data_IF_899090944259
#
_entry.id   IF_899090944259
#
_cell.length_a   1.000
_cell.length_b   1.000
_cell.length_c   1.000
_cell.angle_alpha   90.00
_cell.angle_beta   90.00
_cell.angle_gamma   90.00
#
_symmetry.space_group_name_H-M   'P 1'
#
loop_
_entity.id
_entity.type
_entity.pdbx_description
1 polymer ?
#
# COMPACT_ATOMS: atom_id res chain seq x y z
N UNK A 1 7.00 9.44 -45.45
CA UNK A 1 7.28 8.94 -44.60
C UNK A 1 7.00 8.82 -43.04
N UNK A 2 5.70 7.81 -43.06
CA UNK A 2 5.22 7.98 -41.46
C UNK A 2 6.11 6.79 -40.80
N UNK A 3 6.65 7.25 -39.59
CA UNK A 3 7.08 6.59 -38.66
C UNK A 3 5.91 5.97 -37.64
N UNK A 4 5.92 4.85 -38.34
CA UNK A 4 5.27 3.80 -37.77
C UNK A 4 5.87 3.91 -36.14
N UNK A 5 5.01 4.69 -35.48
CA UNK A 5 5.50 3.95 -33.97
C UNK A 5 5.37 2.79 -33.56
N UNK A 6 5.90 2.38 -33.31
CA UNK A 6 6.59 1.09 -32.16
C UNK A 6 5.69 0.77 -31.45
N UNK A 7 4.30 -0.53 -31.72
CA UNK A 7 3.15 -0.76 -30.57
C UNK A 7 4.04 -1.38 -29.77
N UNK A 8 4.42 -0.50 -28.00
CA UNK A 8 4.70 -1.50 -27.50
C UNK A 8 3.42 -2.20 -26.93
N UNK A 9 3.68 -3.25 -26.30
CA UNK A 9 3.08 -4.33 -26.01
C UNK A 9 2.57 -3.94 -24.40
N UNK A 10 1.14 -3.85 -24.21
CA UNK A 10 1.21 -3.77 -22.60
C UNK A 10 1.97 -4.58 -21.39
N UNK A 11 2.39 -4.10 -20.69
CA UNK A 11 3.12 -4.96 -19.75
C UNK A 11 3.85 -4.45 -18.38
N UNK A 12 4.56 -5.11 -17.58
CA UNK A 12 5.43 -4.55 -16.60
C UNK A 12 7.06 -4.82 -17.25
N UNK A 13 7.68 -4.09 -17.32
CA UNK A 13 9.00 -3.51 -17.49
C UNK A 13 10.00 -3.44 -16.35
N UNK A 14 11.22 -4.46 -15.97
CA UNK A 14 11.95 -3.92 -14.67
C UNK A 14 13.11 -3.81 -15.65
N UNK A 15 13.53 -2.82 -14.60
CA UNK A 15 15.08 -2.24 -14.97
C UNK A 15 15.95 -1.64 -13.58
N UNK A 16 17.16 -1.58 -13.64
CA UNK A 16 18.01 -1.72 -12.03
C UNK A 16 17.39 -0.16 -11.65
N UNK A 17 16.27 0.90 -12.07
CA UNK A 17 16.12 2.22 -11.64
C UNK A 17 14.80 1.70 -11.29
N UNK A 18 13.78 0.69 -11.38
CA UNK A 18 12.88 0.89 -10.81
C UNK A 18 11.68 -0.08 -12.19
N UNK A 19 10.14 0.57 -12.06
CA UNK A 19 9.60 -0.53 -12.88
C UNK A 19 8.98 0.62 -13.59
N UNK A 20 8.73 0.06 -14.60
CA UNK A 20 7.72 0.57 -16.17
C UNK A 20 6.42 -0.28 -16.19
N UNK A 21 5.13 -0.01 -16.07
CA UNK A 21 4.02 0.12 -16.26
C UNK A 21 3.03 0.76 -17.64
N UNK A 22 2.43 -0.59 -18.54
CA UNK A 22 1.92 -0.09 -19.92
C UNK A 22 0.50 -1.03 -19.78
N UNK A 23 -0.90 -0.26 -19.63
CA UNK A 23 -1.78 -1.08 -19.25
C UNK A 23 -2.19 -0.82 -20.49
N UNK A 24 -3.52 -1.74 -20.91
CA UNK A 24 -3.65 -2.12 -22.03
C UNK A 24 -4.78 -0.99 -22.77
N UNK A 25 -4.98 0.04 -21.85
CA UNK A 25 -5.82 1.06 -22.11
C UNK A 25 -4.76 2.15 -22.82
N UNK A 26 -3.85 2.51 -22.65
CA UNK A 26 -3.06 3.25 -22.97
C UNK A 26 -2.01 3.55 -21.98
N UNK A 27 -2.67 3.88 -20.24
CA UNK A 27 -2.23 4.16 -19.57
C UNK A 27 -0.55 3.95 -19.26
N UNK A 28 0.64 4.99 -19.11
CA UNK A 28 1.87 4.59 -18.92
C UNK A 28 2.13 5.28 -17.23
N UNK A 29 3.06 5.11 -16.92
CA UNK A 29 3.76 5.27 -15.64
C UNK A 29 4.59 4.28 -15.02
N UNK A 30 5.76 5.16 -14.44
CA UNK A 30 6.61 4.87 -13.72
C UNK A 30 6.93 4.52 -12.25
N UNK A 31 6.94 3.62 -11.65
CA UNK A 31 7.95 3.11 -10.03
C UNK A 31 9.17 3.05 -10.36
N UNK A 32 9.85 4.57 -9.77
CA UNK A 32 11.58 4.71 -9.58
C UNK A 32 11.71 4.02 -8.06
N UNK A 33 13.04 3.41 -8.24
CA UNK A 33 13.38 2.94 -6.89
C UNK A 33 15.23 3.49 -6.97
N UNK A 34 15.41 4.74 -5.93
CA UNK A 34 16.57 5.51 -5.87
C UNK A 34 17.10 5.29 -4.25
N UNK A 35 18.51 5.82 -3.92
CA UNK A 35 18.81 6.21 -2.79
C UNK A 35 19.38 7.32 -2.50
N UNK A 36 18.90 8.01 -1.26
CA UNK A 36 19.12 9.28 -1.88
C UNK A 36 18.58 10.16 -2.40
N UNK A 37 16.90 9.92 -2.50
CA UNK A 37 16.38 11.41 -3.29
C UNK A 37 16.43 12.08 -3.23
N UNK A 38 16.46 12.83 -1.41
CA UNK A 38 16.30 14.12 -1.00
C UNK A 38 18.33 14.31 -1.28
N UNK A 39 19.01 13.59 -1.69
CA UNK A 39 20.45 14.05 -1.80
C UNK A 39 20.98 15.17 -2.81
N UNK A 40 21.22 16.46 -2.83
CA UNK A 40 21.17 17.32 -4.00
C UNK A 40 22.26 16.80 -5.59
N UNK A 41 22.90 16.03 -5.24
CA UNK A 41 23.39 15.27 -6.39
C UNK A 41 22.41 14.34 -7.10
N UNK A 42 21.44 13.62 -6.26
CA UNK A 42 20.64 13.36 -6.96
C UNK A 42 19.52 13.52 -8.02
N UNK A 43 19.83 13.58 -9.68
CA UNK A 43 18.74 14.24 -10.03
C UNK A 43 17.15 13.60 -10.53
N UNK A 44 17.14 12.33 -9.58
CA UNK A 44 15.93 12.01 -10.40
C UNK A 44 14.33 12.58 -9.87
N UNK A 45 14.32 13.44 -8.60
CA UNK A 45 13.49 14.04 -8.37
C UNK A 45 13.58 15.16 -9.26
N UNK A 46 13.98 16.31 -9.27
CA UNK A 46 14.63 17.14 -10.01
C UNK A 46 14.24 16.85 -11.61
N UNK A 47 14.44 16.36 -12.12
CA UNK A 47 14.24 15.25 -13.80
C UNK A 47 12.40 15.31 -13.70
N UNK A 48 11.62 15.15 -12.83
CA UNK A 48 10.62 15.05 -13.02
C UNK A 48 9.64 16.63 -12.82
N UNK A 49 10.39 17.52 -12.06
CA UNK A 49 9.97 18.59 -11.78
C UNK A 49 10.11 19.64 -12.45
N UNK A 50 11.23 19.44 -13.51
CA UNK A 50 12.22 20.36 -14.74
C UNK A 50 11.28 21.66 -15.13
N UNK A 51 11.33 22.58 -14.81
CA UNK A 51 10.69 23.87 -15.96
C UNK A 51 9.29 23.50 -15.56
N UNK A 52 8.77 23.37 -14.43
CA UNK A 52 7.37 23.54 -13.64
C UNK A 52 7.57 24.19 -12.35
N UNK A 53 6.42 24.67 -12.40
CA UNK A 53 5.81 25.01 -10.49
C UNK A 53 5.72 23.45 -10.08
N UNK A 54 6.20 23.71 -8.68
CA UNK A 54 5.73 22.47 -7.97
C UNK A 54 5.32 23.27 -6.47
N UNK A 55 4.47 22.29 -6.04
CA UNK A 55 3.54 22.40 -4.70
C UNK A 55 3.97 21.45 -3.80
N UNK A 56 4.68 21.20 -2.82
CA UNK A 56 4.72 19.61 -2.51
C UNK A 56 4.12 19.96 -1.05
N UNK A 57 3.40 18.90 -0.78
CA UNK A 57 2.69 18.68 0.58
C UNK A 57 3.03 17.82 1.33
N UNK A 58 2.78 17.45 2.64
CA UNK A 58 3.72 16.88 3.52
C UNK A 58 2.91 16.39 5.15
N UNK A 59 2.94 15.44 5.14
CA UNK A 59 2.09 15.48 6.81
C UNK A 59 3.53 15.86 7.68
N UNK A 60 2.92 16.55 9.13
CA UNK A 60 3.41 16.73 10.36
C UNK A 60 4.97 16.25 10.92
N UNK A 61 4.59 14.63 10.04
CA UNK A 61 6.14 13.79 10.81
C UNK A 61 7.02 13.84 9.69
N UNK A 62 6.97 13.71 8.55
CA UNK A 62 7.49 14.05 7.20
C UNK A 62 7.89 15.26 7.19
N UNK A 63 7.30 16.75 7.71
CA UNK A 63 7.69 17.82 7.94
C UNK A 63 8.94 17.75 9.16
N UNK A 64 8.91 16.77 9.96
CA UNK A 64 10.01 17.16 11.24
C UNK A 64 10.80 16.39 10.64
N UNK A 65 11.06 15.21 9.99
CA UNK A 65 11.93 14.19 9.57
C UNK A 65 12.59 14.81 8.23
N UNK A 66 12.09 15.30 7.13
CA UNK A 66 12.43 15.45 6.04
C UNK A 66 12.01 16.99 5.05
N UNK A 67 11.47 17.99 5.73
CA UNK A 67 11.30 19.22 5.35
C UNK A 67 12.26 19.93 5.26
N UNK A 68 13.60 19.91 6.22
CA UNK A 68 14.28 20.88 5.73
C UNK A 68 15.31 20.39 4.46
N UNK A 69 15.70 19.23 4.23
CA UNK A 69 16.38 18.29 3.82
C UNK A 69 15.31 18.63 2.21
N UNK A 70 14.06 18.54 2.07
CA UNK A 70 13.14 18.64 1.16
C UNK A 70 13.43 20.10 0.64
N UNK A 71 12.99 21.04 1.10
CA UNK A 71 13.14 22.18 0.83
C UNK A 71 15.49 22.89 0.60
N UNK A 72 16.00 22.10 1.29
CA UNK A 72 17.49 22.01 0.59
C UNK A 72 17.40 21.44 -1.21
N UNK A 73 17.25 20.38 -1.03
CA UNK A 73 16.99 19.66 -2.16
C UNK A 73 16.24 20.74 -3.15
N UNK A 74 15.41 21.34 -3.02
CA UNK A 74 14.17 22.03 -3.96
C UNK A 74 15.16 23.23 -3.93
N UNK A 75 15.92 23.74 -3.81
CA UNK A 75 16.48 25.50 -3.57
C UNK A 75 17.53 25.16 -4.35
N UNK A 76 18.19 23.79 -4.47
CA UNK A 76 19.47 23.57 -5.07
C UNK A 76 19.00 23.14 -6.64
N UNK A 77 17.94 22.25 -6.76
CA UNK A 77 17.47 21.51 -8.17
C UNK A 77 16.41 22.16 -9.15
N UNK A 78 16.17 23.36 -8.16
CA UNK A 78 14.67 24.06 -9.21
C UNK A 78 15.04 25.67 -9.10
N UNK A 79 14.07 25.83 -9.85
CA UNK A 79 14.55 27.50 -9.87
C UNK A 79 13.81 28.58 -9.03
N UNK A 80 14.65 29.42 -8.58
CA UNK A 80 14.22 30.45 -7.13
C UNK A 80 12.76 30.42 -7.71
N UNK A 81 11.89 30.26 -6.88
CA UNK A 81 10.53 30.80 -6.67
C UNK A 81 9.55 30.09 -7.35
N UNK A 82 10.32 28.94 -7.87
CA UNK A 82 9.38 27.75 -8.99
C UNK A 82 8.71 26.67 -7.91
N UNK A 83 9.42 27.19 -6.24
CA UNK A 83 8.56 26.00 -5.65
C UNK A 83 7.58 26.60 -4.71
N UNK A 84 7.17 25.33 -3.53
CA UNK A 84 7.08 25.67 -2.60
C UNK A 84 6.30 24.42 -2.16
N UNK A 85 6.32 24.54 -0.45
CA UNK A 85 6.08 23.21 0.55
C UNK A 85 4.95 23.38 1.52
N UNK A 86 4.38 22.56 1.66
CA UNK A 86 2.60 23.22 2.42
C UNK A 86 2.88 21.93 3.67
N UNK A 87 2.68 22.02 4.85
CA UNK A 87 2.15 20.45 5.45
C UNK A 87 0.80 20.68 5.66
N UNK A 88 -0.14 19.14 5.65
CA UNK A 88 -1.24 19.10 5.74
C UNK A 88 -1.30 18.16 6.97
N UNK A 89 -2.63 18.58 7.71
CA UNK A 89 -3.35 18.00 9.00
C UNK A 89 -2.93 16.65 8.43
N UNK A 90 -2.21 15.71 9.52
CA UNK A 90 -2.07 13.92 9.58
C UNK A 90 -3.05 12.97 9.99
N UNK A 91 -3.28 11.83 10.11
CA UNK A 91 -3.64 11.12 9.88
C UNK A 91 -5.14 10.67 9.30
N UNK A 92 -5.67 9.58 9.22
CA UNK A 92 -6.89 9.18 8.40
C UNK A 92 -8.05 9.91 8.35
N UNK A 93 -8.48 10.17 9.93
CA UNK A 93 -9.58 11.41 9.98
C UNK A 93 -9.22 12.88 9.26
N UNK A 94 -8.33 13.01 8.49
CA UNK A 94 -8.34 13.95 8.25
C UNK A 94 -7.99 14.06 6.16
N UNK A 95 -8.61 12.52 5.91
CA UNK A 95 -8.58 12.10 4.80
C UNK A 95 -9.89 12.25 4.16
N UNK A 96 -10.29 14.10 4.26
CA UNK A 96 -11.37 14.52 3.75
C UNK A 96 -11.26 15.20 2.47
N UNK A 97 -12.66 15.12 1.90
CA UNK A 97 -12.47 16.66 0.85
C UNK A 97 -12.65 18.19 1.20
N UNK A 98 -12.61 18.29 2.31
CA UNK A 98 -11.85 19.38 3.05
C UNK A 98 -10.80 19.49 2.67
N UNK A 99 -9.89 19.03 2.94
CA UNK A 99 -8.41 18.30 2.77
C UNK A 99 -8.09 18.56 1.24
N UNK A 100 -9.03 17.82 0.17
CA UNK A 100 -8.74 18.22 -0.48
C UNK A 100 -8.83 19.76 -1.54
N UNK A 101 -9.81 20.62 -0.95
CA UNK A 101 -10.27 21.69 -1.21
C UNK A 101 -9.17 22.42 -1.14
N UNK A 102 -8.08 22.54 0.64
CA UNK A 102 -7.34 23.48 0.92
C UNK A 102 -5.99 22.84 -0.17
N UNK A 103 -5.57 21.76 -0.68
CA UNK A 103 -4.55 21.42 -1.33
C UNK A 103 -4.92 22.18 -3.14
N UNK A 104 -5.91 22.69 -3.03
CA UNK A 104 -6.03 22.98 -4.37
C UNK A 104 -6.20 24.23 -4.38
N UNK A 105 -6.82 25.04 -3.24
CA UNK A 105 -6.76 26.25 -3.06
C UNK A 105 -5.17 27.18 -2.72
N UNK A 106 -4.34 26.08 -1.96
CA UNK A 106 -2.77 26.25 -1.76
C UNK A 106 -2.39 26.56 -3.08
N UNK A 107 -2.26 25.49 -3.76
CA UNK A 107 -2.20 25.16 -5.85
C UNK A 107 -2.18 26.41 -6.13
N UNK A 108 -3.77 27.19 -6.46
CA UNK A 108 -4.21 28.13 -6.98
C UNK A 108 -3.10 29.37 -6.25
N UNK A 109 -2.93 29.91 -5.08
CA UNK A 109 -2.28 30.77 -4.73
C UNK A 109 -1.16 30.94 -4.62
N UNK A 110 -0.40 29.74 -4.96
CA UNK A 110 0.91 29.39 -4.94
C UNK A 110 1.32 29.64 -6.82
N UNK A 111 0.40 29.45 -7.57
CA UNK A 111 -0.10 29.86 -9.34
C UNK A 111 0.44 28.81 -9.84
N UNK A 112 0.08 27.81 -9.39
CA UNK A 112 0.07 26.38 -9.95
C UNK A 112 -1.06 26.80 -11.38
N UNK A 113 -0.06 26.40 -12.62
CA UNK A 113 -0.79 26.25 -13.50
C UNK A 113 -1.04 24.47 -14.18
N UNK A 114 -1.72 24.44 -15.50
CA UNK A 114 -1.70 23.26 -15.94
C UNK A 114 -1.12 22.33 -16.59
N UNK A 115 0.38 23.05 -16.40
CA UNK A 115 1.69 22.13 -16.73
C UNK A 115 2.55 21.93 -15.56
N UNK A 116 2.25 22.55 -14.31
CA UNK A 116 2.36 22.93 -12.78
C UNK A 116 2.94 21.02 -12.32
N UNK A 117 2.97 20.72 -11.09
CA UNK A 117 3.35 19.55 -10.11
C UNK A 117 3.11 19.63 -9.15
N UNK A 118 1.64 18.40 -8.57
CA UNK A 118 1.75 18.55 -7.13
C UNK A 118 2.89 17.04 -6.57
N UNK A 119 3.22 17.82 -5.72
CA UNK A 119 4.40 16.84 -5.22
C UNK A 119 3.46 16.55 -3.53
N UNK A 120 3.18 15.08 -3.86
CA UNK A 120 3.10 14.24 -2.70
C UNK A 120 4.29 13.45 -2.03
N UNK A 121 4.07 14.20 -0.93
CA UNK A 121 5.74 13.27 0.37
C UNK A 121 5.10 12.72 1.24
N UNK A 122 5.16 11.73 1.31
CA UNK A 122 4.26 11.05 2.75
C UNK A 122 4.02 9.65 2.52
N UNK A 123 2.81 8.78 3.39
CA UNK A 123 2.50 7.85 3.24
C UNK A 123 1.37 7.57 2.06
N UNK A 124 0.18 6.53 2.47
CA UNK A 124 -0.65 6.56 1.62
C UNK A 124 -1.65 7.72 2.31
N UNK A 125 -1.95 8.14 2.97
CA UNK A 125 -2.96 9.33 3.12
C UNK A 125 -2.10 10.87 2.25
N UNK A 126 -1.27 11.14 2.58
CA UNK A 126 -0.57 12.11 1.76
C UNK A 126 -0.93 11.74 0.79
N UNK A 127 -0.97 10.55 -0.22
CA UNK A 127 -0.61 10.45 -1.46
C UNK A 127 -2.08 10.53 -1.95
N UNK A 128 -2.70 10.00 -1.67
CA UNK A 128 -4.00 9.44 -1.81
C UNK A 128 -4.77 10.98 -1.73
N UNK A 129 -5.19 12.08 -1.09
CA UNK A 129 -5.22 13.33 -0.86
C UNK A 129 -4.42 14.34 -2.20
N UNK A 130 -3.31 14.11 -2.04
CA UNK A 130 -2.70 14.72 -3.05
C UNK A 130 -3.14 14.71 -4.73
N UNK A 131 -2.93 13.23 -4.66
CA UNK A 131 -3.45 12.72 -6.03
C UNK A 131 -4.91 13.00 -6.40
N UNK A 132 -6.03 12.92 -5.44
CA UNK A 132 -7.12 13.10 -5.82
C UNK A 132 -6.97 14.47 -5.98
N UNK A 133 -6.74 15.55 -5.41
CA UNK A 133 -6.57 17.23 -5.50
C UNK A 133 -5.85 17.32 -6.86
N UNK A 134 -4.86 16.51 -7.54
CA UNK A 134 -4.48 16.44 -8.55
C UNK A 134 -5.31 16.28 -9.72
N UNK A 135 -6.05 15.09 -9.45
CA UNK A 135 -7.03 14.77 -10.58
C UNK A 135 -8.27 15.82 -10.97
N UNK A 136 -8.59 16.53 -10.09
CA UNK A 136 -9.34 17.24 -10.19
C UNK A 136 -9.45 19.08 -10.23
N UNK A 137 -8.04 19.10 -10.03
CA UNK A 137 -7.36 20.66 -10.26
C UNK A 137 -7.57 21.02 -11.27
N UNK A 138 -8.17 21.76 -11.98
CA UNK A 138 -7.79 21.93 -13.12
C UNK A 138 -8.35 20.85 -14.59
N UNK A 139 -9.19 20.17 -13.83
CA UNK A 139 -9.47 18.90 -14.90
C UNK A 139 -8.36 18.26 -14.88
N UNK A 140 -7.56 17.70 -14.07
CA UNK A 140 -6.15 17.04 -14.25
C UNK A 140 -4.67 18.04 -13.97
N UNK A 141 -3.48 17.47 -13.49
CA UNK A 141 -2.30 18.26 -13.48
C UNK A 141 -1.71 16.97 -13.02
N UNK A 142 -0.44 17.50 -13.31
CA UNK A 142 0.48 15.96 -12.55
C UNK A 142 0.73 15.69 -11.35
N UNK A 143 0.59 14.83 -11.44
CA UNK A 143 1.51 14.89 -9.69
C UNK A 143 2.24 13.65 -9.47
N UNK A 144 3.35 13.76 -8.72
CA UNK A 144 4.71 13.22 -7.90
C UNK A 144 4.56 12.31 -6.72
N UNK A 145 4.60 10.93 -6.20
CA UNK A 145 4.28 10.52 -5.37
C UNK A 145 6.07 9.96 -4.86
N UNK A 146 6.14 10.86 -3.63
CA UNK A 146 7.61 10.63 -2.72
C UNK A 146 7.20 10.07 -1.74
N UNK A 147 7.40 8.05 -1.40
CA UNK A 147 6.76 6.91 -1.25
C UNK A 147 7.87 6.99 0.23
N UNK A 148 7.28 7.19 1.39
CA UNK A 148 7.88 7.38 2.62
C UNK A 148 7.73 6.48 3.74
N UNK A 149 6.35 5.86 3.38
CA UNK A 149 6.38 4.49 4.05
C UNK A 149 6.11 3.04 2.98
N UNK A 150 6.27 2.10 4.30
CA UNK A 150 6.17 0.74 3.49
C UNK A 150 5.19 0.35 3.17
N UNK A 151 3.69 0.90 2.95
CA UNK A 151 2.60 0.73 2.39
C UNK A 151 2.49 1.34 1.89
N UNK A 152 3.00 2.86 1.64
CA UNK A 152 2.95 3.83 0.39
C UNK A 152 4.12 2.98 -0.35
N UNK A 153 4.89 2.67 -0.32
CA UNK A 153 6.17 1.99 -1.30
C UNK A 153 5.92 0.52 -2.02
N UNK A 154 5.21 -0.22 -1.29
CA UNK A 154 4.83 -1.57 -2.15
C UNK A 154 3.13 -1.36 -2.13
N UNK A 155 2.31 -0.86 -1.86
CA UNK A 155 0.78 -0.73 -2.34
C UNK A 155 0.52 0.75 -3.11
N UNK A 156 0.30 1.58 -2.42
CA UNK A 156 -0.63 3.11 -2.81
C UNK A 156 0.79 3.34 -4.00
N UNK A 157 1.80 3.49 -3.66
CA UNK A 157 2.51 4.11 -4.38
C UNK A 157 2.72 3.85 -6.34
N UNK A 158 2.42 2.18 -5.89
CA UNK A 158 2.36 1.45 -7.31
C UNK A 158 0.85 1.55 -8.16
N UNK A 159 -0.07 1.45 -6.98
CA UNK A 159 -1.12 1.99 -7.37
C UNK A 159 -1.95 3.22 -7.87
N UNK A 160 -2.81 3.61 -8.86
CA UNK A 160 -3.17 4.80 -9.47
C UNK A 160 -4.23 5.26 -8.82
N UNK A 161 -5.14 4.33 -7.65
CA UNK A 161 -6.27 4.84 -7.13
C UNK A 161 -5.89 6.12 -5.82
N UNK A 162 -6.89 6.81 -6.23
CA UNK A 162 -6.40 8.46 -4.97
C UNK A 162 -7.93 8.91 -4.25
N UNK A 163 -8.27 9.08 -3.52
CA UNK A 163 -9.39 9.30 -2.48
C UNK A 163 -9.46 9.58 -1.56
N UNK A 164 -10.34 10.01 -0.86
CA UNK A 164 -11.04 10.30 0.30
C UNK A 164 -12.27 9.89 0.90
N UNK A 165 -12.50 9.62 2.07
CA UNK A 165 -13.35 9.17 3.40
C UNK A 165 -14.56 10.10 3.32
N UNK A 166 -15.63 9.12 2.72
CA UNK A 166 -16.87 10.23 2.98
C UNK A 166 -18.20 9.09 2.79
N UNK A 167 -19.08 10.32 2.83
CA UNK A 167 -20.25 10.09 3.44
C UNK A 167 -20.77 8.61 4.20
N UNK A 168 -19.83 8.56 5.57
CA UNK A 168 -19.12 7.28 6.54
C UNK A 168 -18.39 6.18 5.78
N UNK A 169 -18.04 6.32 4.78
CA UNK A 169 -17.59 5.55 4.24
C UNK A 169 -15.85 5.50 3.42
N UNK A 170 -14.87 4.56 3.91
CA UNK A 170 -13.91 5.11 4.00
C UNK A 170 -13.36 4.75 2.12
N UNK A 171 -12.61 5.67 1.39
CA UNK A 171 -12.20 6.13 -0.07
C UNK A 171 -13.75 5.57 -1.08
N UNK A 172 -14.79 6.19 -0.26
CA UNK A 172 -16.06 6.52 -1.29
C UNK A 172 -15.67 7.77 -2.13
N UNK A 173 -15.30 8.51 -2.14
CA UNK A 173 -15.02 9.22 -3.15
C UNK A 173 -13.49 9.37 -3.98
N UNK A 174 -13.10 9.19 -5.25
CA UNK A 174 -12.01 9.27 -5.57
C UNK A 174 -11.32 9.42 -7.16
N UNK A 175 -10.62 9.22 -7.61
CA UNK A 175 -10.52 8.84 -9.05
C UNK A 175 -9.51 7.76 -9.39
N UNK A 176 -9.27 7.22 -10.29
CA UNK A 176 -8.11 6.62 -11.04
C UNK A 176 -6.79 7.33 -11.75
N UNK A 177 -6.33 8.05 -10.95
CA UNK A 177 -5.16 9.62 -11.74
C UNK A 177 -3.96 8.65 -11.28
N UNK A 178 -3.13 8.24 -12.32
CA UNK A 178 -2.09 7.83 -12.45
C UNK A 178 -0.88 8.59 -12.11
N UNK A 179 0.15 8.29 -10.90
CA UNK A 179 1.26 9.66 -10.91
C UNK A 179 2.20 9.83 -11.86
N UNK A 180 2.35 11.05 -12.46
CA UNK A 180 3.39 11.17 -13.64
C UNK A 180 5.08 10.68 -12.66
N UNK A 181 5.31 10.20 -12.12
CA UNK A 181 6.27 9.35 -11.14
C UNK A 181 5.86 9.22 -10.08
N UNK A 182 6.21 7.79 -9.46
CA UNK A 182 6.28 7.20 -7.89
C UNK A 182 7.75 6.75 -7.57
N UNK A 183 7.79 7.85 -6.62
CA UNK A 183 9.78 7.72 -6.19
C UNK A 183 10.00 7.02 -4.83
N UNK A 184 10.45 6.13 -4.73
CA UNK A 184 10.92 4.99 -3.75
C UNK A 184 12.64 5.39 -2.80
N UNK A 185 12.55 5.77 -2.02
CA UNK A 185 13.79 5.19 -1.23
C UNK A 185 13.67 4.65 -0.04
N UNK A 186 14.04 3.39 0.10
CA UNK A 186 13.97 2.46 0.94
C UNK A 186 14.92 3.09 2.57
N UNK A 187 15.71 4.36 2.07
CA UNK A 187 15.77 4.94 3.48
C UNK A 187 14.98 5.94 3.91
N UNK A 188 13.92 5.87 3.44
CA UNK A 188 12.60 6.34 4.15
C UNK A 188 12.12 5.42 5.37
N UNK A 189 12.29 4.37 5.06
CA UNK A 189 11.75 3.15 5.96
C UNK A 189 12.52 2.83 7.08
N UNK A 190 13.61 3.63 7.29
CA UNK A 190 14.17 3.51 8.57
C UNK A 190 14.00 4.28 9.87
N UNK A 191 13.26 5.39 9.64
CA UNK A 191 12.32 6.12 10.38
C UNK A 191 11.30 6.28 10.59
N UNK A 192 10.38 4.63 10.06
CA UNK A 192 8.99 4.61 10.34
C UNK A 192 9.27 4.11 11.85
N UNK A 193 8.21 4.31 12.61
CA UNK A 193 8.09 3.66 13.38
C UNK A 193 7.58 1.71 13.71
N UNK A 194 7.69 1.06 14.41
CA UNK A 194 7.62 -0.53 13.68
C UNK A 194 6.46 -0.89 13.56
N UNK A 195 5.09 -0.51 14.00
CA UNK A 195 4.15 -0.22 13.82
C UNK A 195 3.87 0.16 12.07
N UNK A 196 4.46 0.82 11.96
CA UNK A 196 3.86 1.73 10.19
C UNK A 196 5.00 0.59 9.48
N UNK A 197 6.06 0.06 9.81
CA UNK A 197 6.79 -0.82 8.94
C UNK A 197 6.04 -2.68 9.51
N UNK A 198 5.16 -2.65 10.10
CA UNK A 198 4.57 -4.00 10.36
C UNK A 198 2.90 -3.88 9.80
N UNK A 199 2.54 -2.53 9.34
CA UNK A 199 1.75 -2.37 8.53
C UNK A 199 1.47 -2.67 6.53
N UNK A 200 3.23 -2.14 6.52
CA UNK A 200 3.43 -2.24 5.35
C UNK A 200 4.05 -3.73 5.01
N UNK A 201 4.17 -4.50 6.58
CA UNK A 201 4.65 -6.10 5.81
C UNK A 201 3.33 -6.67 5.62
N UNK A 202 2.32 -6.12 6.37
CA UNK A 202 0.54 -7.03 5.74
C UNK A 202 0.43 -6.85 4.60
N UNK A 203 0.65 -5.79 3.67
CA UNK A 203 0.81 -5.97 2.12
C UNK A 203 1.72 -6.45 1.26
N UNK A 204 2.91 -6.93 1.74
CA UNK A 204 3.67 -7.89 1.71
C UNK A 204 3.29 -8.99 1.85
N UNK A 205 2.49 -9.69 2.87
CA UNK A 205 2.33 -10.52 2.99
C UNK A 205 1.37 -11.34 2.44
N UNK A 206 0.44 -10.00 2.02
CA UNK A 206 -0.85 -10.46 0.91
C UNK A 206 -0.10 -10.92 0.03
N UNK A 207 1.10 -10.56 -1.26
CA UNK A 207 1.14 -10.19 -2.60
C UNK A 207 2.12 -11.76 -2.51
N UNK A 208 2.54 -12.41 -0.71
CA UNK A 208 3.61 -13.57 -0.92
C UNK A 208 2.65 -14.52 -0.43
N UNK A 209 1.37 -15.08 0.15
CA UNK A 209 0.27 -15.89 0.15
C UNK A 209 -0.32 -15.93 -1.41
N UNK A 210 -0.72 -15.15 -1.99
CA UNK A 210 -1.61 -15.24 -3.38
C UNK A 210 -0.65 -15.42 -4.55
N UNK A 211 0.46 -14.78 -4.36
CA UNK A 211 1.26 -14.95 -5.70
C UNK A 211 2.44 -15.58 -5.86
N UNK A 212 3.24 -15.69 -4.53
CA UNK A 212 4.69 -16.27 -4.70
C UNK A 212 5.34 -16.54 -3.23
N UNK A 213 5.60 -17.94 -3.55
CA UNK A 213 5.66 -19.06 -2.14
C UNK A 213 6.89 -18.28 -1.95
N UNK A 214 8.38 -18.02 -2.73
CA UNK A 214 9.40 -17.49 -2.31
C UNK A 214 9.38 -16.20 -1.65
N UNK A 215 8.56 -15.57 -2.00
CA UNK A 215 8.88 -14.35 -1.26
C UNK A 215 7.90 -14.44 -0.03
N UNK A 216 7.41 -15.60 0.27
CA UNK A 216 6.66 -16.07 1.61
C UNK A 216 7.82 -16.61 2.75
N UNK A 217 8.54 -17.41 2.26
CA UNK A 217 9.77 -18.10 2.74
C UNK A 217 10.82 -16.96 3.19
N UNK A 218 11.04 -16.30 1.83
CA UNK A 218 11.48 -14.63 2.53
C UNK A 218 11.36 -14.70 3.63
N UNK A 219 9.99 -14.47 3.92
CA UNK A 219 9.30 -13.42 5.13
C UNK A 219 9.42 -14.71 6.24
N UNK A 220 9.36 -16.05 6.23
CA UNK A 220 9.67 -16.70 7.34
C UNK A 220 10.69 -16.85 7.71
N UNK A 221 12.30 -16.76 7.25
CA UNK A 221 12.96 -16.80 7.28
C UNK A 221 13.80 -15.26 8.13
N UNK A 222 13.42 -14.22 7.80
CA UNK A 222 13.32 -13.30 7.90
C UNK A 222 12.24 -12.17 8.17
N UNK A 223 11.59 -12.52 9.22
CA UNK A 223 10.24 -11.72 9.83
C UNK A 223 10.56 -9.90 10.23
N UNK A 224 11.47 -9.92 10.72
CA UNK A 224 12.36 -8.50 10.85
C UNK A 224 13.14 -7.75 9.57
N UNK A 225 12.72 -8.48 8.82
CA UNK A 225 13.52 -7.57 7.13
C UNK A 225 14.02 -6.08 6.97
N UNK A 226 12.35 -5.04 7.41
CA UNK A 226 12.89 -3.97 7.60
C UNK A 226 12.81 -3.14 8.54
N UNK A 227 12.98 -3.86 10.41
CA UNK A 227 12.70 -3.77 11.67
C UNK A 227 14.66 -3.80 12.07
N UNK A 228 15.32 -4.84 11.48
CA UNK A 228 16.91 -5.29 12.24
C UNK A 228 17.05 -5.84 10.63
N UNK A 229 18.83 -4.91 10.54
CA UNK A 229 19.72 -5.42 9.44
C UNK A 229 20.16 -7.33 9.61
N UNK A 230 19.77 -8.13 8.50
CA UNK A 230 20.58 -9.57 8.84
C UNK A 230 21.00 -9.47 7.33
N UNK A 231 22.24 -10.17 7.78
CA UNK A 231 23.16 -10.85 6.73
C UNK A 231 21.78 -11.94 5.39
N UNK A 232 22.06 -12.02 4.34
CA UNK A 232 21.46 -12.62 3.06
C UNK A 232 20.94 -14.22 3.75
N UNK A 233 20.59 -14.70 4.08
CA UNK A 233 20.30 -16.52 3.89
C UNK A 233 21.10 -17.07 2.94
N UNK A 234 21.76 -18.16 2.97
CA UNK A 234 22.01 -18.61 1.86
C UNK A 234 21.66 -19.17 0.94
N UNK A 235 20.28 -19.69 1.05
CA UNK A 235 19.01 -19.79 0.12
C UNK A 235 18.80 -18.73 -1.05
N UNK A 236 18.67 -17.79 -0.35
CA UNK A 236 17.97 -16.31 -0.59
C UNK A 236 19.31 -15.58 -1.46
N UNK A 237 20.55 -15.82 -1.75
CA UNK A 237 21.72 -15.50 -1.79
C UNK A 237 21.67 -14.91 -3.61
N UNK A 238 21.01 -15.97 -4.09
CA UNK A 238 21.10 -15.76 -5.98
C UNK A 238 19.77 -14.78 -6.04
N UNK A 239 18.62 -14.84 -5.55
CA UNK A 239 17.38 -14.14 -5.11
C UNK A 239 17.97 -12.48 -4.65
N UNK A 240 18.22 -12.30 -3.96
CA UNK A 240 18.46 -11.06 -3.05
C UNK A 240 20.06 -10.86 -2.67
N UNK A 241 20.39 -10.79 -4.08
CA UNK A 241 22.03 -9.86 -4.66
C UNK A 241 21.95 -8.46 -3.93
N UNK A 242 20.79 -7.66 -3.85
CA UNK A 242 20.77 -6.23 -3.09
C UNK A 242 20.56 -6.59 -1.76
N UNK A 243 20.74 -7.61 -1.04
CA UNK A 243 20.03 -7.71 0.33
C UNK A 243 18.11 -8.15 0.49
N UNK A 244 17.84 -8.83 1.64
CA UNK A 244 16.39 -9.27 1.67
C UNK A 244 15.52 -8.18 2.24
N UNK A 245 16.01 -7.18 2.20
CA UNK A 245 14.92 -5.80 2.03
C UNK A 245 14.86 -5.28 0.63
N UNK A 246 15.95 -5.96 -0.10
CA UNK A 246 15.62 -4.68 -1.60
C UNK A 246 14.85 -6.07 -2.30
N UNK A 247 14.89 -7.49 -2.42
CA UNK A 247 14.07 -8.28 -2.77
C UNK A 247 13.09 -8.74 -2.67
N UNK A 248 12.82 -8.65 -0.94
CA UNK A 248 11.27 -8.25 -0.13
C UNK A 248 10.55 -6.83 -1.04
N UNK A 249 10.99 -6.14 -1.06
CA UNK A 249 10.42 -4.51 -1.17
C UNK A 249 10.11 -4.81 -3.24
N UNK A 250 11.50 -5.12 -3.57
CA UNK A 250 11.12 -4.98 -5.80
C UNK A 250 10.23 -6.30 -5.88
N UNK A 251 10.17 -7.23 -5.27
CA UNK A 251 9.27 -8.72 -5.60
C UNK A 251 7.85 -7.75 -5.35
N UNK A 252 7.20 -7.48 -4.56
CA UNK A 252 6.26 -6.80 -3.45
C UNK A 252 6.05 -6.24 -4.50
N UNK A 253 6.66 -5.16 -5.06
CA UNK A 253 6.12 -4.18 -5.92
C UNK A 253 6.00 -4.78 -7.36
N UNK A 254 6.64 -4.98 -7.97
CA UNK A 254 6.45 -6.05 -8.87
C UNK A 254 5.02 -6.75 -9.36
N UNK A 255 4.56 -7.47 -8.13
CA UNK A 255 3.94 -8.17 -8.16
C UNK A 255 2.65 -7.65 -8.08
N UNK A 256 2.62 -6.23 -7.54
CA UNK A 256 1.19 -5.57 -7.79
C UNK A 256 1.13 -5.13 -8.70
N UNK A 257 2.39 -4.61 -9.62
CA UNK A 257 2.34 -4.17 -11.06
C UNK A 257 1.76 -4.58 -11.90
N UNK A 258 2.32 -6.25 -11.80
CA UNK A 258 1.62 -7.58 -12.44
C UNK A 258 0.09 -7.63 -12.55
N UNK A 259 -0.19 -7.57 -11.00
CA UNK A 259 -1.65 -7.96 -10.77
C UNK A 259 -2.64 -6.32 -11.55
N UNK A 260 -2.04 -5.28 -11.38
CA UNK A 260 -2.76 -4.24 -11.35
C UNK A 260 -3.07 -3.77 -13.02
N UNK A 261 -1.90 -3.84 -13.75
CA UNK A 261 -1.40 -3.98 -15.19
C UNK A 261 -2.60 -3.99 -15.69
N UNK A 262 -3.75 -5.14 -16.23
CA UNK A 262 -4.55 -5.76 -16.82
C UNK A 262 -5.91 -4.72 -16.78
N UNK A 263 -5.98 -4.38 -15.25
CA UNK A 263 -7.00 -4.47 -14.54
C UNK A 263 -7.02 -2.85 -14.05
N UNK A 264 -6.26 -1.97 -14.65
CA UNK A 264 -5.40 -0.71 -14.01
C UNK A 264 -7.05 0.14 -13.12
N UNK A 265 -8.20 0.39 -14.09
CA UNK A 265 -9.41 1.23 -13.64
C UNK A 265 -10.47 0.31 -13.29
N UNK A 266 -9.86 -1.23 -12.31
CA UNK A 266 -11.20 -1.97 -11.84
C UNK A 266 -12.43 -2.58 -12.60
N UNK A 267 -12.47 -2.60 -13.54
CA UNK A 267 -13.47 -2.84 -14.51
C UNK A 267 -14.06 -4.29 -14.14
N UNK A 268 -13.15 -5.24 -13.72
CA UNK A 268 -13.02 -6.26 -13.32
C UNK A 268 -12.90 -6.17 -11.78
N UNK A 269 -13.94 -6.87 -11.04
CA UNK A 269 -14.03 -6.76 -9.82
C UNK A 269 -13.52 -7.74 -8.93
N UNK A 270 -12.81 -8.95 -9.59
CA UNK A 270 -12.27 -10.32 -9.44
C UNK A 270 -10.83 -9.87 -9.16
N UNK A 271 -10.49 -9.60 -7.94
CA UNK A 271 -9.00 -9.13 -8.35
C UNK A 271 -8.42 -9.47 -6.92
N UNK A 272 -7.39 -10.60 -7.18
CA UNK A 272 -6.61 -11.17 -6.51
C UNK A 272 -5.99 -10.48 -4.84
N UNK A 273 -5.93 -9.22 -5.54
CA UNK A 273 -5.13 -8.41 -4.55
C UNK A 273 -6.08 -7.70 -3.60
N UNK A 274 -7.67 -7.82 -3.59
CA UNK A 274 -7.80 -7.62 -2.79
C UNK A 274 -8.33 -8.70 -1.33
N UNK A 275 -7.36 -9.48 -1.58
CA UNK A 275 -7.26 -10.47 -0.48
C UNK A 275 -6.81 -9.88 1.19
N UNK A 276 -7.35 -9.97 1.99
CA UNK A 276 -7.34 -8.93 3.21
C UNK A 276 -8.65 -7.92 3.39
N UNK A 277 -8.88 -7.29 1.89
CA UNK A 277 -10.23 -6.56 1.98
C UNK A 277 -11.84 -6.95 1.93
N UNK A 278 -11.99 -8.06 2.10
CA UNK A 278 -13.58 -7.74 2.48
C UNK A 278 -14.02 -7.85 4.11
N UNK A 279 -13.50 -8.32 5.30
CA UNK A 279 -13.66 -8.46 6.41
C UNK A 279 -13.23 -6.76 6.73
N UNK A 280 -11.49 -6.64 6.19
CA UNK A 280 -10.78 -5.52 6.97
C UNK A 280 -11.09 -3.68 6.96
N UNK A 281 -11.56 -3.66 6.11
CA UNK A 281 -12.19 -2.64 6.11
C UNK A 281 -13.49 -2.00 7.01
N UNK A 282 -14.11 -3.31 7.26
CA UNK A 282 -15.24 -2.94 8.78
C UNK A 282 -14.20 -3.38 9.92
N UNK A 283 -13.74 -3.87 9.81
CA UNK A 283 -13.13 -4.32 11.34
C UNK A 283 -12.08 -2.50 11.47
N UNK A 284 -11.66 -2.40 10.02
CA UNK A 284 -10.75 -0.85 10.42
C UNK A 284 -11.82 0.40 10.92
N UNK A 285 -12.55 0.87 10.53
CA UNK A 285 -13.44 1.15 10.64
C UNK A 285 -14.78 0.85 12.55
N UNK A 286 -15.14 -0.15 12.10
CA UNK A 286 -15.65 -0.23 13.86
C UNK A 286 -14.98 -0.55 14.98
N UNK A 287 -13.08 -0.29 14.67
CA UNK A 287 -12.53 -0.12 15.83
C UNK A 287 -12.56 1.16 15.70
N UNK A 288 -12.74 2.03 15.11
CA UNK A 288 -12.50 3.80 15.19
C UNK A 288 -11.11 3.85 14.90
N UNK A 289 -10.21 3.06 13.72
CA UNK A 289 -9.08 3.26 13.34
C UNK A 289 -7.87 3.07 14.43
N UNK A 290 -8.43 2.23 15.41
CA UNK A 290 -7.54 1.84 16.41
C UNK A 290 -6.23 0.77 15.73
N UNK A 291 -7.61 -0.34 15.70
CA UNK A 291 -6.67 -1.47 14.30
C UNK A 291 -6.68 -0.77 12.89
N UNK A 292 -4.55 -0.47 13.19
CA UNK A 292 -4.70 0.27 11.37
C UNK A 292 -4.83 -0.85 10.44
N UNK A 293 -4.61 0.31 9.15
CA UNK A 293 -4.88 -0.87 7.89
C UNK A 293 -4.30 -2.12 7.41
N UNK A 294 -2.88 -1.91 7.39
CA UNK A 294 -2.01 -3.30 7.51
C UNK A 294 -2.15 -4.53 8.61
N UNK A 295 -2.89 -3.76 9.86
CA UNK A 295 -2.89 -4.60 10.96
C UNK A 295 -4.49 -5.57 10.76
N UNK A 296 -5.82 -4.30 9.97
CA UNK A 296 -7.01 -5.28 9.48
C UNK A 296 -6.73 -6.01 8.58
N UNK A 297 -5.94 -5.79 7.53
CA UNK A 297 -5.67 -6.91 6.41
C UNK A 297 -5.38 -7.66 6.66
N UNK A 298 -4.49 -8.11 8.00
CA UNK A 298 -3.50 -9.03 8.53
C UNK A 298 -4.53 -10.25 8.89
N UNK A 299 -5.60 -9.59 10.33
CA UNK A 299 -7.02 -10.12 10.27
C UNK A 299 -7.91 -10.93 9.36
N UNK A 300 -8.33 -10.17 8.47
CA UNK A 300 -8.86 -10.59 7.53
C UNK A 300 -8.35 -11.69 6.59
N UNK A 301 -6.69 -11.50 6.55
CA UNK A 301 -5.73 -12.32 5.77
C UNK A 301 -6.37 -14.19 6.65
N UNK A 302 -6.12 -13.88 7.55
CA UNK A 302 -5.68 -14.64 8.75
C UNK A 302 -7.56 -15.53 8.76
N UNK A 303 -8.91 -14.75 9.09
CA UNK A 303 -9.99 -15.49 8.83
C UNK A 303 -10.30 -15.74 7.53
N UNK A 304 -9.90 -14.94 6.38
CA UNK A 304 -10.21 -15.72 5.03
C UNK A 304 -9.51 -17.15 4.85
N UNK A 305 -8.27 -17.60 5.32
CA UNK A 305 -7.64 -18.64 5.22
C UNK A 305 -7.96 -19.52 6.40
N UNK A 306 -8.83 -19.02 7.34
CA UNK A 306 -9.48 -20.36 8.01
C UNK A 306 -10.77 -20.72 7.62
N UNK A 307 -11.53 -19.83 6.87
CA UNK A 307 -12.74 -20.00 5.77
C UNK A 307 -12.12 -20.85 4.73
N UNK A 308 -11.08 -21.08 4.15
CA UNK A 308 -10.57 -21.47 3.48
C UNK A 308 -10.58 -22.68 4.10
N UNK A 309 -9.98 -23.66 5.16
CA UNK A 309 -9.71 -24.11 5.50
C UNK A 309 -11.11 -24.93 5.93
N UNK A 310 -11.65 -24.22 6.01
CA UNK A 310 -13.91 -24.78 6.66
C UNK A 310 -14.40 -25.04 5.00
N UNK A 311 -13.45 -24.90 4.33
CA UNK A 311 -14.33 -24.61 2.89
C UNK A 311 -13.60 -25.98 1.96
N UNK A 312 -12.44 -26.86 3.00
CA UNK A 312 -11.68 -27.68 2.59
C UNK A 312 -10.64 -27.35 1.10
N UNK A 313 -10.99 -25.76 1.18
CA UNK A 313 -10.00 -25.07 -0.06
C UNK A 313 -8.51 -25.16 0.23
N UNK A 314 -8.16 -24.95 1.56
CA UNK A 314 -6.79 -24.97 1.77
C UNK A 314 -6.15 -26.10 2.77
N UNK A 315 -5.17 -26.70 2.92
CA UNK A 315 -4.73 -27.48 4.01
C UNK A 315 -4.54 -27.08 5.29
N UNK A 316 -4.79 -27.65 6.17
CA UNK A 316 -4.38 -27.20 7.38
C UNK A 316 -3.19 -26.28 7.73
N UNK A 317 -1.96 -27.30 7.37
CA UNK A 317 -0.53 -26.84 7.37
C UNK A 317 -0.59 -25.51 6.69
N UNK A 318 -0.63 -25.51 5.49
CA UNK A 318 -0.67 -24.37 4.85
C UNK A 318 -1.57 -23.10 5.68
N UNK A 319 -2.32 -23.67 6.15
CA UNK A 319 -3.35 -22.37 6.90
C UNK A 319 -2.21 -21.89 8.08
N UNK A 320 -2.47 -23.19 9.23
CA UNK A 320 -1.06 -22.57 9.81
C UNK A 320 0.17 -21.56 9.51
N UNK A 321 0.70 -22.22 8.61
CA UNK A 321 1.56 -21.60 8.23
C UNK A 321 1.56 -19.87 8.26
N UNK A 322 0.31 -19.71 7.45
CA UNK A 322 0.22 -18.60 6.83
C UNK A 322 -0.48 -17.38 8.29
N UNK A 323 -1.09 -17.74 9.28
CA UNK A 323 -1.62 -17.49 10.48
C UNK A 323 -0.32 -16.98 11.23
N UNK A 324 0.77 -18.17 11.06
CA UNK A 324 1.93 -18.39 12.07
C UNK A 324 2.62 -16.79 11.29
N UNK A 325 3.02 -17.14 9.90
CA UNK A 325 3.93 -15.69 9.24
C UNK A 325 3.03 -14.67 9.75
N UNK A 326 2.04 -13.91 9.76
CA UNK A 326 1.45 -13.39 9.74
C UNK A 326 1.50 -12.65 11.73
N UNK A 327 1.80 -13.88 12.43
CA UNK A 327 2.19 -13.64 13.75
C UNK A 327 3.64 -13.07 14.02
N UNK A 328 4.46 -13.90 12.84
CA UNK A 328 5.98 -13.53 13.35
C UNK A 328 6.36 -12.25 12.64
N UNK A 329 5.19 -11.56 11.42
CA UNK A 329 5.32 -10.24 11.42
C UNK A 329 5.28 -9.65 12.27
N UNK A 330 4.62 -9.83 13.48
CA UNK A 330 3.96 -9.02 14.79
C UNK A 330 2.78 -8.09 14.32
N UNK A 331 2.28 -8.95 13.67
CA UNK A 331 0.45 -8.39 13.12
C UNK A 331 -0.44 -9.12 13.51
N UNK A 332 -1.31 -8.41 14.50
CA UNK A 332 -2.61 -8.97 14.91
C UNK A 332 -2.90 -10.64 14.24
N UNK A 333 -3.98 -11.18 14.44
CA UNK A 333 -4.17 -12.12 13.69
C UNK A 333 -5.42 -12.37 13.69
N UNK A 334 -6.43 -11.68 15.27
CA UNK A 334 -7.11 -11.80 15.47
C UNK A 334 -7.52 -10.27 16.37
N UNK A 335 -8.68 -10.03 16.55
CA UNK A 335 -9.15 -8.64 17.20
C UNK A 335 -10.20 -8.60 17.93
N UNK A 336 -10.90 -9.26 18.92
CA UNK A 336 -11.85 -9.94 19.69
C UNK A 336 -12.98 -8.55 19.79
N UNK A 337 -12.78 -7.55 19.44
CA UNK A 337 -13.74 -6.30 19.92
C UNK A 337 -14.54 -6.51 18.60
N UNK A 338 -13.55 -6.56 17.27
CA UNK A 338 -14.08 -6.48 16.12
C UNK A 338 -14.18 -7.91 14.96
N UNK A 339 -13.95 -8.92 15.76
CA UNK A 339 -13.86 -10.45 15.06
C UNK A 339 -15.52 -10.79 15.89
N UNK A 340 -16.14 -10.07 15.81
CA UNK A 340 -17.59 -10.82 15.90
C UNK A 340 -18.68 -11.24 14.75
N UNK A 341 -19.62 -12.63 15.24
CA UNK A 341 -20.60 -13.06 14.06
C UNK A 341 -20.66 -11.93 13.48
N UNK A 342 -21.76 -10.64 14.12
CA UNK A 342 -22.41 -10.05 13.46
C UNK A 342 -21.65 -8.85 13.02
N UNK A 343 -20.70 -8.57 12.99
CA UNK A 343 -19.74 -7.71 12.17
C UNK A 343 -19.16 -8.75 10.38
N UNK A 344 -18.10 -9.53 11.01
CA UNK A 344 -18.07 -10.43 9.91
C UNK A 344 -19.37 -10.98 9.27
N UNK A 345 -20.58 -11.40 9.06
CA UNK A 345 -21.69 -11.39 8.35
C UNK A 345 -22.23 -10.31 7.72
N UNK A 346 -21.67 -8.94 8.32
CA UNK A 346 -22.20 -8.15 7.83
C UNK A 346 -21.20 -7.48 6.48
N UNK A 347 -20.24 -7.62 7.38
CA UNK A 347 -18.76 -6.96 6.37
C UNK A 347 -18.78 -7.93 4.46
N UNK A 348 -19.06 -9.47 5.01
CA UNK A 348 -19.18 -10.19 4.14
C UNK A 348 -20.35 -9.57 3.16
N UNK A 349 -21.78 -9.47 3.63
CA UNK A 349 -22.91 -8.82 2.73
C UNK A 349 -22.90 -7.94 2.32
N UNK A 350 -21.92 -6.45 3.01
CA UNK A 350 -21.57 -5.34 2.37
C UNK A 350 -20.53 -5.21 1.18
N UNK A 351 -20.19 -6.48 1.37
CA UNK A 351 -18.80 -7.24 -0.09
C UNK A 351 -19.52 -7.34 -1.20
N UNK A 352 -20.60 -8.54 -0.79
CA UNK A 352 -21.61 -8.49 -1.83
C UNK A 352 -22.35 -7.69 -2.87
N UNK A 353 -23.01 -6.93 -1.65
CA UNK A 353 -23.87 -5.56 -2.49
C UNK A 353 -23.06 -5.10 -3.48
N UNK A 354 -21.45 -4.30 -3.10
CA UNK A 354 -20.72 -3.33 -3.29
C UNK A 354 -20.06 -3.63 -4.35
N UNK A 355 -20.28 -5.39 -5.26
CA UNK A 355 -19.31 -6.27 -6.34
C UNK A 355 -20.46 -6.50 -6.82
N UNK A 356 -21.71 -6.08 -6.96
CA UNK A 356 -23.01 -6.11 -7.98
C UNK A 356 -23.40 -7.62 -7.45
N UNK A 357 -23.43 -7.91 -6.23
CA UNK A 357 -24.36 -9.46 -5.61
C UNK A 357 -23.27 -10.64 -6.42
N UNK A 358 -21.78 -10.29 -6.42
CA UNK A 358 -20.71 -11.08 -6.17
C UNK A 358 -20.34 -11.32 -5.24
N UNK A 359 -20.01 -12.23 -5.14
CA UNK A 359 -18.86 -11.88 -3.41
C UNK A 359 -17.28 -11.91 -3.85
N UNK A 360 -16.49 -12.74 -4.68
CA UNK A 360 -15.23 -12.34 -5.16
C UNK A 360 -14.35 -12.31 -3.76
N UNK A 361 -14.94 -12.97 -3.26
CA UNK A 361 -13.97 -13.47 -2.15
C UNK A 361 -12.65 -14.24 -2.34
N UNK A 362 -11.35 -13.46 -1.78
CA UNK A 362 -10.49 -13.93 -2.18
C UNK A 362 -9.55 -14.89 -1.26
N UNK A 363 -9.68 -16.00 -1.32
CA UNK A 363 -9.04 -17.19 -0.56
C UNK A 363 -7.92 -17.88 -1.17
N UNK A 364 -6.76 -18.10 0.01
CA UNK A 364 -5.64 -19.08 -0.48
C UNK A 364 -6.17 -20.84 -0.84
N UNK A 365 -5.38 -20.79 -1.78
CA UNK A 365 -5.42 -22.84 -2.30
C UNK A 365 -4.32 -23.14 -1.95
N UNK A 366 -3.61 -22.74 -1.31
CA UNK A 366 -2.17 -22.80 -0.90
C UNK A 366 -0.68 -21.45 -0.98
N UNK A 367 0.26 -21.48 -0.52
CA UNK A 367 0.87 -20.67 -0.67
C UNK A 367 1.48 -20.45 -1.86
N UNK A 368 1.81 -19.06 -2.05
CA UNK A 368 2.13 -18.55 -3.43
C UNK A 368 0.50 -18.81 -4.58
N UNK A 369 -0.62 -19.28 -4.26
CA UNK A 369 -1.82 -19.44 -5.04
C UNK A 369 -3.22 -19.15 -4.12
N UNK A 370 -4.16 -18.71 -5.20
CA UNK A 370 -5.45 -17.93 -4.33
C UNK A 370 -6.55 -18.18 -5.58
N UNK A 371 -8.20 -18.21 -5.04
CA UNK A 371 -9.00 -18.10 -5.74
C UNK A 371 -10.26 -17.58 -5.82
N UNK A 372 -11.13 -17.40 -6.08
CA UNK A 372 -12.13 -16.87 -5.70
C UNK A 372 -13.32 -17.72 -5.03
N UNK A 373 -14.32 -17.39 -3.88
CA UNK A 373 -15.57 -17.79 -3.34
C UNK A 373 -16.63 -17.05 -4.36
N UNK A 374 -17.03 -16.57 -4.89
CA UNK A 374 -17.90 -16.12 -6.15
C UNK A 374 -19.34 -15.88 -5.66
N UNK A 375 -20.13 -16.40 -4.69
CA UNK A 375 -21.00 -16.39 -4.17
C UNK A 375 -21.25 -16.34 -2.60
N UNK A 376 -22.30 -15.84 -2.13
CA UNK A 376 -22.97 -16.18 -0.71
C UNK A 376 -22.95 -17.59 -0.45
N UNK A 377 -23.77 -18.09 -1.36
CA UNK A 377 -24.58 -19.23 -1.33
C UNK A 377 -23.64 -20.86 -1.70
N UNK A 378 -21.97 -20.13 -2.16
CA UNK A 378 -20.76 -21.24 -1.53
C UNK A 378 -20.43 -21.30 -0.29
N UNK A 379 -21.37 -20.27 0.21
CA UNK A 379 -20.07 -20.33 1.76
C UNK A 379 -21.45 -21.18 2.54
N UNK A 380 -21.81 -22.45 3.38
CA UNK A 380 -22.42 -23.01 3.73
C UNK A 380 -22.51 -22.16 5.05
N UNK A 381 -24.01 -22.24 5.74
CA UNK A 381 -24.41 -22.07 6.78
C UNK A 381 -23.69 -22.73 7.99
N UNK A 382 -23.18 -21.03 9.21
CA UNK A 382 -22.08 -21.70 10.18
C UNK A 382 -20.32 -21.84 9.77
N UNK A 383 -20.59 -21.37 8.73
CA UNK A 383 -18.83 -22.26 8.16
C UNK A 383 -18.05 -20.96 8.60
N UNK A 384 -18.62 -19.83 8.54
CA UNK A 384 -17.81 -18.47 8.64
C UNK A 384 -17.66 -18.07 10.36
N UNK A 385 -18.46 -18.72 11.31
CA UNK A 385 -18.77 -19.14 12.99
C UNK A 385 -17.98 -19.95 13.32
N UNK A 386 -17.42 -20.96 12.33
CA UNK A 386 -16.62 -21.81 12.69
C UNK A 386 -15.29 -21.55 12.30
N UNK A 387 -14.85 -20.92 11.30
CA UNK A 387 -13.77 -19.90 10.96
C UNK A 387 -13.17 -19.16 12.26
N UNK A 388 -13.92 -18.21 12.22
CA UNK A 388 -14.16 -17.24 13.58
C UNK A 388 -13.77 -17.88 14.97
N UNK A 389 -14.34 -18.79 15.32
CA UNK A 389 -14.14 -19.78 16.45
C UNK A 389 -13.27 -20.71 16.59
N UNK A 390 -12.08 -20.83 15.70
CA UNK A 390 -10.95 -21.82 14.88
C UNK A 390 -9.82 -20.46 15.29
N UNK A 391 -10.22 -19.68 14.53
CA UNK A 391 -9.20 -18.72 14.11
C UNK A 391 -8.85 -17.80 15.57
N UNK A 392 -9.87 -17.76 16.15
CA UNK A 392 -9.90 -17.14 18.29
C UNK A 392 -8.87 -18.40 18.87
N UNK A 393 -9.00 -19.23 18.65
CA UNK A 393 -8.33 -20.59 19.36
C UNK A 393 -6.95 -20.97 19.65
N UNK A 394 -6.86 -20.69 17.60
CA UNK A 394 -5.15 -20.32 17.29
C UNK A 394 -4.67 -19.50 17.42
N UNK A 395 -4.99 -17.70 17.54
CA UNK A 395 -4.52 -16.99 18.09
C UNK A 395 -4.27 -16.99 19.80
N UNK A 396 -4.74 -17.32 20.43
CA UNK A 396 -4.66 -17.58 21.69
C UNK A 396 -3.46 -18.36 22.09
N UNK A 397 -3.09 -19.29 21.25
CA UNK A 397 -2.02 -20.07 21.20
C UNK A 397 -0.77 -19.21 20.63
N UNK A 398 -0.70 -18.34 20.04
CA UNK A 398 0.33 -17.51 19.38
C UNK A 398 0.70 -16.46 20.48
N UNK A 399 2.28 -16.10 20.34
CA UNK A 399 2.94 -14.93 21.21
C UNK A 399 2.07 -13.37 20.51
N UNK A 400 1.84 -12.72 22.06
CA UNK A 400 1.40 -11.77 21.94
C UNK A 400 1.71 -10.72 20.83
N UNK A 401 0.89 -10.04 19.88
CA UNK A 401 1.71 -8.68 19.01
C UNK A 401 2.40 -7.95 19.95
N UNK A 402 3.60 -7.81 19.48
CA UNK A 402 4.47 -6.72 20.50
C UNK A 402 3.75 -5.61 20.73
N UNK A 403 3.90 -5.40 22.12
CA UNK A 403 3.18 -3.42 22.32
C UNK A 403 3.84 -2.51 21.00
N UNK A 404 2.78 -1.74 20.97
CA UNK A 404 3.38 -0.74 19.84
C UNK A 404 3.36 0.35 21.09
N UNK A 405 4.58 0.48 21.80
CA UNK A 405 4.76 1.94 22.52
C UNK A 405 5.52 2.83 21.21
N UNK A 406 4.89 3.90 21.77
CA UNK A 406 5.43 5.30 20.99
C UNK A 406 6.82 5.37 21.47
N UNK A 407 7.36 5.87 20.55
CA UNK A 407 8.44 6.18 20.83
C UNK A 407 8.79 7.50 21.19
N UNK A 408 9.56 7.49 22.76
CA UNK A 408 9.86 8.79 23.19
C UNK A 408 10.42 9.70 22.46
N UNK A 409 9.74 10.83 22.17
CA UNK A 409 11.03 11.87 21.25
C UNK A 409 11.57 12.46 22.25
N UNK A 410 12.95 11.88 21.81
CA UNK A 410 14.17 12.31 22.06
C UNK A 410 15.35 11.21 22.18
N UNK A 411 15.39 10.33 21.31
CA UNK A 411 17.07 10.17 20.86
C UNK A 411 17.52 10.67 19.67
N UNK A 412 18.26 11.58 20.03
CA UNK A 412 19.14 12.13 18.79
C UNK A 412 20.24 11.26 18.71
N UNK A 413 20.25 10.96 17.28
CA UNK A 413 21.42 10.32 17.38
C UNK A 413 22.79 11.10 16.99
N UNK A 414 23.59 10.82 17.73
CA UNK A 414 24.70 11.66 16.98
C UNK A 414 25.77 10.74 16.43
#
# INVERSE_FOLDING_TARGET
MTVQAAVVEPGVRCDDGGFSLRAPEGTSYRVDITRGLLDPENPLLARYCEGRRVVAFLGPTVERLYGQRLRQYLSSALTPGSWSVAVLPGGEHHKTMATVEEICARAKREGLDRRGVLLAVGGGVTCDLVGFAAAIYSRGVRYIKVNTTLVGQVDVGVGVKTGVNALGTKNMLGAYHPAHASLNDPAFLRTLAPRDVRCGLGEVAKMAVIKDASLFRALEECPDVFLTPRPVPARLADAAPRGVEGYVLRTSMRLMMEELCPNLREHDLARLVDFGHTFGPAIETASGYRVAHGESVAVDMALSSELARVLGLIDAADCERIVRLLAALGLPVHDPQTCTPELMHGALHAAWERRGRRLHLVVPRGIGTASFVDDLDDIPAGALDEALRALARRAAGLPAPLPTAPRSPGATAR
#
